data_IF_298752472388
#
_entry.id   IF_298752472388
#
_cell.length_a   1.000
_cell.length_b   1.000
_cell.length_c   1.000
_cell.angle_alpha   90.00
_cell.angle_beta   90.00
_cell.angle_gamma   90.00
#
_symmetry.space_group_name_H-M   'P 1'
#
loop_
_entity.id
_entity.type
_entity.pdbx_description
1 polymer ?
#
# COMPACT_ATOMS: atom_id res chain seq x y z
N UNK A 1 2.81 -8.52 3.57
CA UNK A 1 2.86 -7.13 3.82
C UNK A 1 2.48 -6.93 5.34
N UNK A 2 1.04 -7.47 6.00
CA UNK A 2 0.84 -7.03 7.21
C UNK A 2 1.80 -7.58 8.21
N UNK A 3 2.78 -8.48 8.01
CA UNK A 3 3.72 -9.33 8.99
C UNK A 3 4.75 -8.77 8.72
N UNK A 4 5.04 -8.46 7.22
CA UNK A 4 6.62 -8.00 7.38
C UNK A 4 6.58 -6.44 7.86
N UNK A 5 5.31 -5.78 7.63
CA UNK A 5 5.65 -4.65 9.14
C UNK A 5 5.25 -4.61 9.93
N UNK A 6 5.13 -5.77 10.93
CA UNK A 6 4.85 -5.92 12.03
C UNK A 6 3.24 -5.25 12.50
N UNK A 7 2.44 -5.18 11.51
CA UNK A 7 1.22 -5.00 11.70
C UNK A 7 -0.04 -5.82 11.75
N UNK A 8 -1.26 -5.82 12.59
CA UNK A 8 -2.45 -6.19 11.95
C UNK A 8 -2.72 -6.29 11.09
N UNK A 9 -3.46 -7.48 10.09
CA UNK A 9 -4.05 -7.44 8.94
C UNK A 9 -4.96 -6.24 8.87
N UNK A 10 -6.20 -6.09 9.72
CA UNK A 10 -7.50 -4.76 10.43
C UNK A 10 -6.54 -3.47 10.04
N UNK A 11 -5.02 -3.15 10.62
CA UNK A 11 -4.33 -1.93 9.88
C UNK A 11 -4.42 -1.72 8.70
N UNK A 12 -3.65 -2.79 8.23
CA UNK A 12 -3.32 -2.72 6.50
C UNK A 12 -4.53 -2.64 5.93
N UNK A 13 -5.34 -2.69 6.32
CA UNK A 13 -7.09 -3.01 5.75
C UNK A 13 -7.72 -1.52 5.63
N UNK A 14 -7.93 -0.83 6.88
CA UNK A 14 -8.12 0.31 7.32
C UNK A 14 -7.44 1.42 6.47
N UNK A 15 -5.92 1.43 6.45
CA UNK A 15 -5.58 1.97 5.72
C UNK A 15 -5.46 2.02 4.20
N UNK A 16 -5.77 0.70 3.44
CA UNK A 16 -5.99 0.32 2.34
C UNK A 16 -7.43 1.11 1.87
N UNK A 17 -8.41 0.79 2.15
CA UNK A 17 -9.77 1.58 2.67
C UNK A 17 -9.95 3.11 2.36
N UNK A 18 -9.10 3.34 3.01
CA UNK A 18 -9.06 5.10 3.68
C UNK A 18 -8.11 5.90 1.89
N UNK A 19 -7.07 5.09 1.96
CA UNK A 19 -6.51 5.23 0.48
C UNK A 19 -7.35 5.18 -1.16
N UNK A 20 -8.04 4.11 -1.25
CA UNK A 20 -9.02 3.62 -2.13
C UNK A 20 -10.00 4.85 -2.00
N UNK A 21 -10.45 5.47 -1.35
CA UNK A 21 -11.32 6.47 -1.28
C UNK A 21 -11.00 7.90 -1.09
N UNK A 22 -10.15 7.81 -0.90
CA UNK A 22 -9.31 9.37 -1.16
C UNK A 22 -8.70 9.66 -2.70
N UNK A 23 -8.40 8.32 -3.64
CA UNK A 23 -8.10 8.12 -4.91
C UNK A 23 -9.24 8.15 -5.65
N UNK A 24 -10.19 7.88 -5.34
CA UNK A 24 -11.63 7.51 -5.72
C UNK A 24 -11.30 5.78 -6.64
N UNK A 25 -10.28 5.20 -6.43
CA UNK A 25 -10.07 3.57 -6.58
C UNK A 25 -11.50 2.08 -6.62
N UNK A 26 -11.74 1.89 -7.72
CA UNK A 26 -12.90 0.89 -7.36
C UNK A 26 -12.14 -0.38 -7.11
N UNK A 27 -11.05 -0.44 -7.42
CA UNK A 27 -10.25 -1.71 -6.75
C UNK A 27 -8.45 -1.48 -6.11
N UNK A 28 -7.81 -2.35 -5.49
CA UNK A 28 -6.31 -1.82 -5.39
C UNK A 28 -5.72 -2.19 -6.52
N UNK A 29 -6.23 -3.04 -7.66
CA UNK A 29 -5.62 -2.91 -9.11
C UNK A 29 -5.26 -1.82 -9.88
N UNK A 30 -6.76 -0.72 -9.24
CA UNK A 30 -6.85 0.91 -10.18
C UNK A 30 -6.26 1.59 -8.96
N UNK A 31 -6.10 1.11 -7.57
CA UNK A 31 -4.94 2.49 -7.06
C UNK A 31 -3.84 2.42 -7.61
N UNK A 32 -3.16 1.14 -7.37
CA UNK A 32 -1.88 0.54 -7.98
C UNK A 32 -1.73 1.51 -9.51
N UNK A 33 -2.48 1.27 -10.01
CA UNK A 33 -2.41 1.69 -12.33
C UNK A 33 -2.04 3.34 -11.63
N UNK A 34 -2.89 3.97 -10.41
CA UNK A 34 -2.95 5.25 -10.41
C UNK A 34 -1.83 6.12 -9.88
N UNK A 35 -1.42 4.86 -8.71
CA UNK A 35 0.51 5.58 -8.06
C UNK A 35 1.29 5.44 -9.60
N UNK A 36 1.28 4.39 -10.26
CA UNK A 36 2.14 4.33 -10.88
C UNK A 36 2.62 5.21 -12.02
N UNK A 37 1.21 6.37 -12.30
CA UNK A 37 1.62 7.00 -13.18
C UNK A 37 1.66 8.54 -12.09
N UNK A 38 1.19 8.41 -10.97
CA UNK A 38 1.94 9.62 -9.79
C UNK A 38 3.59 9.16 -9.62
N UNK A 39 3.85 8.62 -10.39
CA UNK A 39 5.40 8.22 -9.75
C UNK A 39 5.66 7.67 -8.44
N UNK A 40 5.01 6.95 -7.88
CA UNK A 40 4.84 6.60 -6.33
C UNK A 40 5.36 5.51 -6.35
N UNK A 41 6.60 5.01 -5.81
CA UNK A 41 7.54 3.58 -6.07
C UNK A 41 7.14 3.15 -4.94
N UNK A 42 6.72 1.89 -4.34
CA UNK A 42 7.20 1.46 -3.16
C UNK A 42 8.57 1.46 -2.73
N UNK A 43 9.26 1.88 -1.35
CA UNK A 43 10.72 2.13 -1.38
C UNK A 43 10.34 1.12 -0.49
N UNK A 44 11.35 -0.80 -1.27
CA UNK A 44 11.48 -1.40 -0.59
C UNK A 44 12.48 -0.81 0.75
N UNK A 45 12.53 -1.08 1.96
CA UNK A 45 13.81 -1.19 2.55
C UNK A 45 14.65 -1.88 2.39
N UNK A 46 15.67 -1.97 2.46
CA UNK A 46 17.09 -2.37 2.44
C UNK A 46 17.13 -3.51 3.43
N UNK A 47 16.46 -4.86 3.23
CA UNK A 47 17.10 -5.98 3.80
C UNK A 47 18.58 -6.21 4.50
N UNK A 48 18.84 -4.89 5.51
CA UNK A 48 20.15 -5.08 6.18
C UNK A 48 19.59 -6.45 6.77
N UNK A 49 20.50 -7.34 6.59
CA UNK A 49 20.72 -9.08 7.06
C UNK A 49 21.80 -8.73 8.15
N UNK A 50 20.94 -8.84 9.63
CA UNK A 50 21.69 -9.14 10.42
C UNK A 50 21.65 -10.82 10.92
#
# INVERSE_FOLDING_TARGET
>A
VAAELGLAEITVKIYRGHVMKKMRARSLADLIRMTETLGIRANRPEQTQV
#
